data_IF_160915734441
#
_entry.id   IF_160915734441
#
_cell.length_a   1.000
_cell.length_b   1.000
_cell.length_c   1.000
_cell.angle_alpha   90.00
_cell.angle_beta   90.00
_cell.angle_gamma   90.00
#
_symmetry.space_group_name_H-M   'P 1'
#
loop_
_entity.id
_entity.type
_entity.pdbx_description
1 polymer ?
#
# COMPACT_ATOMS: atom_id res chain seq x y z
N UNK A 1 3.75 -13.19 6.25
CA UNK A 1 2.51 -12.77 7.22
C UNK A 1 2.80 -11.44 7.24
N UNK A 2 1.44 -10.38 6.76
CA UNK A 2 0.84 -9.06 6.62
C UNK A 2 1.99 -8.16 7.69
N UNK A 3 2.85 -7.34 7.12
CA UNK A 3 3.33 -6.19 8.46
C UNK A 3 2.76 -4.87 8.20
N UNK A 4 2.62 -4.05 9.07
CA UNK A 4 2.20 -2.54 8.82
C UNK A 4 3.01 -1.52 8.62
N UNK A 5 3.04 -1.14 7.86
CA UNK A 5 4.25 0.32 7.26
C UNK A 5 3.55 1.40 7.57
N UNK A 6 4.42 2.32 8.77
CA UNK A 6 3.61 3.42 9.08
C UNK A 6 2.56 3.40 9.77
N UNK A 7 3.07 2.45 11.19
CA UNK A 7 1.63 1.50 12.07
C UNK A 7 2.31 3.01 13.31
N UNK A 8 1.40 3.54 13.67
CA UNK A 8 1.21 4.13 14.86
C UNK A 8 1.69 6.02 14.57
N UNK A 9 1.88 5.91 12.77
CA UNK A 9 1.91 7.47 12.43
C UNK A 9 1.65 8.67 13.45
N UNK A 10 0.39 8.09 14.31
CA UNK A 10 -0.69 9.49 14.66
C UNK A 10 -0.56 9.13 16.05
N UNK A 11 0.16 8.32 16.58
CA UNK A 11 0.66 7.72 17.76
C UNK A 11 0.07 6.45 17.91
N UNK A 12 0.29 6.27 19.25
CA UNK A 12 -0.18 4.87 19.65
C UNK A 12 -1.26 4.84 20.30
N UNK A 13 -2.29 4.18 20.09
CA UNK A 13 -3.52 3.93 20.99
C UNK A 13 -3.62 3.76 22.05
N UNK A 14 -4.30 3.77 23.13
CA UNK A 14 -4.33 3.61 24.56
C UNK A 14 -6.04 2.56 24.48
N UNK A 15 -6.82 1.82 25.76
CA UNK A 15 -7.27 1.89 25.55
C UNK A 15 -8.82 2.70 25.94
N UNK A 16 -8.68 3.67 26.87
CA UNK A 16 -9.29 4.60 27.10
C UNK A 16 -9.43 5.34 25.91
N UNK A 17 -8.79 5.50 24.90
CA UNK A 17 -9.01 6.55 23.82
C UNK A 17 -10.06 5.49 22.75
N UNK A 18 -9.26 4.32 22.73
CA UNK A 18 -10.60 3.49 21.85
C UNK A 18 -11.98 3.25 22.20
N UNK A 19 -12.19 2.92 23.74
CA UNK A 19 -13.36 3.06 24.53
C UNK A 19 -14.51 4.48 24.11
N UNK A 20 -13.50 5.37 24.26
CA UNK A 20 -14.32 6.73 24.39
C UNK A 20 -15.09 6.57 22.83
N UNK A 21 -14.02 6.17 21.47
CA UNK A 21 -14.42 6.13 20.53
C UNK A 21 -15.64 5.84 20.07
N UNK A 22 -15.44 4.37 20.59
CA UNK A 22 -16.17 3.36 20.28
C UNK A 22 -17.72 4.08 20.74
N UNK A 23 -17.97 4.27 22.07
CA UNK A 23 -18.98 5.43 22.84
C UNK A 23 -19.35 6.24 21.95
N UNK A 24 -18.33 6.92 21.57
CA UNK A 24 -19.29 8.48 20.90
C UNK A 24 -19.50 8.02 19.59
N UNK A 25 -19.74 6.74 18.67
CA UNK A 25 -20.08 6.76 17.13
C UNK A 25 -20.92 5.04 17.58
N UNK A 26 -21.27 5.26 19.28
CA UNK A 26 -22.52 3.72 19.68
C UNK A 26 -21.90 3.00 18.39
N UNK A 27 -20.41 2.28 18.48
CA UNK A 27 -19.82 1.35 17.58
C UNK A 27 -20.01 -0.13 18.44
N UNK A 28 -20.47 -1.52 17.82
CA UNK A 28 -19.70 -2.85 18.16
C UNK A 28 -18.95 -3.40 17.66
N UNK A 29 -17.53 -3.09 17.72
CA UNK A 29 -16.28 -3.01 17.02
C UNK A 29 -15.63 -4.86 17.44
N UNK A 30 -15.49 -5.87 16.62
CA UNK A 30 -15.17 -7.08 16.86
C UNK A 30 -13.71 -7.18 17.48
N UNK A 31 -13.60 -8.14 18.27
CA UNK A 31 -12.02 -7.96 19.03
C UNK A 31 -10.53 -8.07 17.99
N UNK A 32 -10.61 -8.92 17.00
CA UNK A 32 -9.50 -8.94 16.27
C UNK A 32 -9.04 -7.32 15.70
N UNK A 33 -10.61 -6.59 15.50
CA UNK A 33 -9.91 -4.97 14.79
C UNK A 33 -9.67 -3.66 15.97
N UNK A 34 -10.16 -4.52 17.31
CA UNK A 34 -10.09 -3.59 18.45
C UNK A 34 -8.34 -4.15 18.80
N UNK A 35 -7.80 -4.76 18.47
CA UNK A 35 -6.50 -5.54 18.80
C UNK A 35 -6.08 -4.77 17.74
N UNK A 36 -5.99 -4.75 16.86
CA UNK A 36 -5.86 -4.00 15.85
C UNK A 36 -5.33 -2.48 15.53
N UNK A 37 -6.61 -1.75 16.16
CA UNK A 37 -5.70 -0.31 16.46
C UNK A 37 -5.23 -0.14 17.57
N UNK A 38 -5.49 -0.88 18.50
CA UNK A 38 -4.57 -0.63 20.28
C UNK A 38 -3.14 -0.97 19.54
N UNK A 39 -2.54 -2.51 18.83
CA UNK A 39 -1.16 -2.28 18.16
C UNK A 39 -0.45 -1.07 17.14
N UNK A 40 -1.42 -1.04 15.98
CA UNK A 40 -1.02 -0.63 15.09
C UNK A 40 -1.77 1.12 14.62
N UNK A 41 -2.77 1.75 15.21
CA UNK A 41 -3.35 2.49 14.95
C UNK A 41 -3.50 2.77 13.62
N UNK A 42 -3.71 2.23 12.57
CA UNK A 42 -3.87 2.18 11.28
C UNK A 42 -2.47 2.23 10.92
N UNK A 43 -2.45 2.40 9.35
CA UNK A 43 -1.12 2.37 8.54
C UNK A 43 -1.41 1.39 7.38
N UNK A 44 -0.20 0.89 6.64
CA UNK A 44 -0.29 0.64 5.02
C UNK A 44 0.04 -0.93 5.30
N UNK A 45 -0.66 -1.97 4.71
CA UNK A 45 -0.58 -3.41 5.10
C UNK A 45 0.89 -4.01 3.61
N UNK A 46 1.75 -4.82 4.22
CA UNK A 46 2.63 -4.84 3.02
C UNK A 46 2.79 -6.58 3.85
N UNK A 47 2.19 -7.61 2.76
CA UNK A 47 1.62 -6.86 0.90
C UNK A 47 0.37 -6.59 1.12
N UNK A 48 -0.30 -5.94 0.31
CA UNK A 48 -1.68 -5.22 0.36
C UNK A 48 -2.25 -5.25 -0.72
N UNK A 49 -2.51 -6.61 -1.55
CA UNK A 49 -3.45 -7.20 -2.29
C UNK A 49 -4.18 -7.53 -1.99
N UNK A 50 -5.96 -7.63 -1.88
CA UNK A 50 -7.23 -8.04 -1.88
C UNK A 50 -7.45 -9.03 -2.75
N UNK A 51 -8.14 -10.52 -2.57
CA UNK A 51 -8.61 -11.34 -3.47
C UNK A 51 -9.68 -10.81 -3.95
N UNK A 52 -11.01 -10.53 -3.04
CA UNK A 52 -11.91 -10.25 -3.68
C UNK A 52 -12.57 -9.17 -3.28
N UNK A 53 -12.70 -7.71 -4.26
CA UNK A 53 -12.10 -7.56 -5.26
C UNK A 53 -10.86 -7.66 -5.32
N UNK A 54 -10.24 -8.24 -6.84
CA UNK A 54 -8.83 -7.77 -6.33
C UNK A 54 -8.49 -6.61 -6.99
N UNK A 55 -8.23 -5.70 -5.82
CA UNK A 55 -7.47 -4.71 -5.09
C UNK A 55 -6.63 -4.25 -4.47
N UNK A 56 -6.29 -3.00 -4.25
CA UNK A 56 -4.69 -2.90 -3.74
C UNK A 56 -5.37 -2.19 -1.79
N UNK A 57 -5.39 -2.48 -1.08
CA UNK A 57 -5.68 -1.91 -0.01
C UNK A 57 -4.41 -0.95 0.20
N UNK A 58 -4.66 0.34 0.38
CA UNK A 58 -4.00 1.36 0.28
C UNK A 58 -3.26 1.70 1.80
N UNK A 59 -4.66 1.92 2.64
CA UNK A 59 -4.12 2.30 3.83
C UNK A 59 -5.91 1.99 4.96
N UNK A 60 -5.29 1.79 6.02
CA UNK A 60 -5.91 1.18 7.30
C UNK A 60 -6.40 2.45 7.68
N UNK A 61 -7.54 2.58 8.32
CA UNK A 61 -7.48 4.02 8.99
C UNK A 61 -7.26 4.21 10.38
N UNK A 62 -6.77 4.83 10.94
CA UNK A 62 -6.80 5.07 12.43
C UNK A 62 -7.39 5.93 13.77
N UNK A 63 -7.76 5.80 14.94
CA UNK A 63 -7.97 6.87 15.49
C UNK A 63 -6.50 7.97 15.66
N UNK A 64 -7.55 9.24 15.47
CA UNK A 64 -6.67 10.47 15.71
C UNK A 64 -7.54 11.50 15.80
N UNK A 65 -6.78 13.15 16.54
CA UNK A 65 -7.83 14.11 16.69
C UNK A 65 -7.66 15.34 15.95
N UNK A 66 -6.55 14.59 14.36
CA UNK A 66 -6.66 15.21 13.43
C UNK A 66 -7.78 15.15 12.17
N UNK A 67 -8.76 15.77 11.79
CA UNK A 67 -9.15 15.66 10.78
C UNK A 67 -8.57 15.25 9.22
N UNK A 68 -8.18 14.33 9.32
CA UNK A 68 -7.93 13.54 7.13
C UNK A 68 -7.83 12.24 6.99
N UNK A 69 -7.70 12.69 5.70
CA UNK A 69 -8.39 10.93 4.73
C UNK A 69 -7.89 9.94 6.03
N UNK A 70 -7.10 9.62 6.58
CA UNK A 70 -6.53 8.37 7.44
C UNK A 70 -7.17 8.28 8.62
N UNK A 71 -7.90 9.35 8.61
CA UNK A 71 -8.88 9.37 10.13
C UNK A 71 -10.52 8.57 10.12
N UNK A 72 -10.69 7.63 10.89
CA UNK A 72 -11.88 7.14 11.36
C UNK A 72 -12.95 8.09 11.24
N UNK A 73 -12.67 8.90 11.98
CA UNK A 73 -13.37 10.08 12.45
C UNK A 73 -14.08 11.07 11.21
N UNK A 74 -13.06 11.25 10.34
CA UNK A 74 -13.34 12.23 8.91
C UNK A 74 -13.80 11.18 8.14
N UNK A 75 -13.45 10.05 7.78
CA UNK A 75 -14.36 8.58 6.74
C UNK A 75 -15.63 8.25 7.53
N UNK A 76 -15.91 8.36 8.45
CA UNK A 76 -17.36 8.19 9.09
C UNK A 76 -18.46 9.46 8.71
N UNK A 77 -17.69 10.68 9.00
CA UNK A 77 -18.38 11.56 8.84
C UNK A 77 -18.66 11.62 7.30
N UNK A 78 -17.50 10.98 6.48
CA UNK A 78 -17.93 11.49 4.88
C UNK A 78 -18.54 10.62 4.85
N UNK A 79 -18.80 9.23 4.84
CA UNK A 79 -19.28 7.92 4.17
C UNK A 79 -20.85 7.75 5.10
N UNK A 80 -21.11 8.32 6.21
CA UNK A 80 -22.37 8.26 6.74
C UNK A 80 -23.36 7.93 6.22
N UNK A 81 -23.80 9.09 5.12
CA UNK A 81 -25.09 8.73 4.55
C UNK A 81 -25.05 8.17 3.19
N UNK A 82 -23.65 7.56 2.46
CA UNK A 82 -23.40 7.18 1.42
C UNK A 82 -23.07 5.36 1.71
N UNK A 83 -22.93 4.91 2.91
CA UNK A 83 -22.80 3.22 2.69
C UNK A 83 -23.78 2.77 3.78
N UNK A 84 -23.57 1.04 3.87
CA UNK A 84 -25.55 0.57 4.23
C UNK A 84 -24.94 0.64 5.67
N UNK A 85 -26.10 0.63 6.64
CA UNK A 85 -26.32 1.09 8.00
C UNK A 85 -25.08 0.32 8.65
N UNK A 86 -24.91 0.13 9.85
CA UNK A 86 -24.22 -0.55 10.55
C UNK A 86 -23.19 -0.89 9.90
N UNK A 87 -22.18 -0.10 9.01
CA UNK A 87 -21.08 -0.44 8.98
C UNK A 87 -19.82 0.33 8.91
N UNK A 88 -18.75 0.33 8.63
CA UNK A 88 -17.63 1.25 9.79
C UNK A 88 -16.45 1.33 8.16
N UNK A 89 -16.05 2.06 7.45
CA UNK A 89 -14.98 2.52 6.59
C UNK A 89 -13.74 2.30 7.76
N UNK A 90 -13.47 0.89 6.99
CA UNK A 90 -11.39 0.38 7.69
C UNK A 90 -10.58 1.01 7.00
N UNK A 91 -11.00 1.30 6.06
CA UNK A 91 -9.80 0.63 4.66
C UNK A 91 -10.52 1.61 3.65
N UNK A 92 -8.97 2.25 2.50
CA UNK A 92 -9.37 2.75 1.18
C UNK A 92 -8.64 1.59 0.07
N UNK A 93 -9.08 1.55 -1.09
CA UNK A 93 -7.98 1.52 -2.24
C UNK A 93 -7.65 2.38 -3.16
N UNK A 94 -7.16 2.74 -4.03
CA UNK A 94 -6.51 3.50 -4.76
C UNK A 94 -7.74 4.25 -5.61
N UNK A 95 -8.45 3.44 -5.84
CA UNK A 95 -9.61 4.06 -6.36
C UNK A 95 -10.60 5.27 -5.74
N UNK A 96 -10.26 4.94 -4.60
CA UNK A 96 -11.40 5.67 -3.38
C UNK A 96 -12.42 4.86 -3.07
N UNK A 97 -12.34 3.34 -3.71
CA UNK A 97 -13.45 2.92 -2.70
C UNK A 97 -13.08 2.02 -1.32
N UNK A 98 -14.30 2.00 -0.34
CA UNK A 98 -13.95 1.82 0.84
C UNK A 98 -13.85 -0.22 0.92
N UNK A 99 -13.56 -0.30 1.94
CA UNK A 99 -13.32 -1.58 2.69
C UNK A 99 -14.30 -1.19 4.25
N UNK A 100 -15.54 -1.91 4.36
CA UNK A 100 -16.60 -1.73 5.24
C UNK A 100 -16.24 -2.94 6.39
N UNK A 101 -16.33 -2.40 7.55
CA UNK A 101 -16.25 -3.62 8.70
C UNK A 101 -18.33 -3.58 9.21
N UNK A 102 -18.52 -4.41 8.52
CA UNK A 102 -20.16 -4.75 9.33
C UNK A 102 -19.78 -4.90 10.85
N UNK A 103 -20.74 -4.59 11.26
CA UNK A 103 -21.56 -4.48 13.19
C UNK A 103 -22.80 -5.15 12.67
N UNK A 104 -23.78 -5.11 11.72
CA UNK A 104 -24.49 -5.90 11.87
C UNK A 104 -24.60 -7.12 12.42
N UNK A 105 -25.91 -7.37 13.48
CA UNK A 105 -26.17 -8.98 13.99
C UNK A 105 -25.91 -9.79 13.43
N UNK A 106 -26.23 -9.82 11.56
CA UNK A 106 -26.20 -11.44 10.78
C UNK A 106 -24.72 -11.46 10.23
N UNK A 107 -24.25 -10.37 9.95
CA UNK A 107 -22.66 -10.09 9.39
C UNK A 107 -22.01 -9.66 10.06
N UNK A 108 -21.44 -9.71 11.19
CA UNK A 108 -20.97 -8.80 12.22
C UNK A 108 -19.63 -9.85 12.05
N UNK A 109 -18.60 -8.60 12.04
CA UNK A 109 -17.43 -8.60 11.73
C UNK A 109 -16.83 -9.18 10.58
N UNK A 110 -17.61 -9.31 9.34
CA UNK A 110 -17.51 -9.30 8.07
C UNK A 110 -16.49 -8.06 7.46
N UNK A 111 -15.99 -8.14 6.49
CA UNK A 111 -15.13 -7.07 5.85
C UNK A 111 -15.74 -7.15 4.24
N UNK A 112 -16.42 -6.04 3.86
CA UNK A 112 -17.49 -5.96 2.92
C UNK A 112 -16.33 -4.56 1.82
N UNK A 113 -16.48 -5.12 0.70
CA UNK A 113 -15.57 -3.74 -0.21
C UNK A 113 -16.92 -3.32 -0.86
N UNK A 114 -17.10 -2.10 -0.38
CA UNK A 114 -17.97 -1.09 -1.20
C UNK A 114 -17.50 -0.25 -2.52
N UNK A 115 -17.76 -0.24 -3.46
CA UNK A 115 -17.96 0.06 -5.01
C UNK A 115 -18.06 1.35 -4.72
N UNK A 116 -17.49 2.39 -4.68
CA UNK A 116 -18.34 4.30 -4.69
C UNK A 116 -19.04 4.56 -6.29
N UNK A 117 -18.34 4.05 -7.24
CA UNK A 117 -18.37 4.86 -8.53
C UNK A 117 -19.98 4.08 -9.05
N UNK A 118 -20.51 3.22 -8.32
CA UNK A 118 -21.65 2.54 -8.15
C UNK A 118 -22.99 2.70 -6.87
N UNK A 119 -22.31 3.80 -5.82
CA UNK A 119 -23.32 4.06 -4.65
C UNK A 119 -24.42 5.20 -5.72
N UNK A 120 -25.75 4.83 -4.33
CA UNK A 120 -27.17 4.89 -4.53
C UNK A 120 -27.19 6.41 -4.31
N UNK A 121 -27.63 7.09 -5.28
CA UNK A 121 -27.91 8.79 -4.48
C UNK A 121 -28.98 8.43 -3.49
N UNK A 122 -29.83 7.70 -3.43
CA UNK A 122 -30.85 7.76 -2.65
C UNK A 122 -31.06 6.23 -1.82
N UNK A 123 -31.84 6.41 -0.56
CA UNK A 123 -31.25 5.06 0.57
C UNK A 123 -29.94 4.29 0.69
N UNK A 124 -28.76 4.78 0.41
CA UNK A 124 -27.64 4.23 0.89
C UNK A 124 -27.53 3.37 1.75
N UNK A 125 -28.13 3.73 3.24
CA UNK A 125 -28.34 2.63 3.78
C UNK A 125 -28.49 1.26 4.32
N UNK A 126 -30.00 1.30 2.99
CA UNK A 126 -30.52 -0.01 2.56
C UNK A 126 -29.89 -0.92 1.42
N UNK A 127 -29.12 0.15 0.74
CA UNK A 127 -28.42 -0.38 -0.78
C UNK A 127 -27.39 -1.21 -0.50
N UNK A 128 -26.72 -2.88 -1.31
CA UNK A 128 -26.34 -3.32 -1.35
C UNK A 128 -25.73 -4.10 -2.61
N UNK A 129 -25.95 -3.73 -3.46
CA UNK A 129 -25.98 -3.86 -4.75
C UNK A 129 -24.52 -3.93 -5.14
N UNK A 130 -24.32 -2.27 -4.12
CA UNK A 130 -22.66 -2.35 -4.67
C UNK A 130 -21.31 -2.69 -4.03
N UNK A 131 -22.09 -3.65 -2.38
CA UNK A 131 -20.78 -4.48 -1.55
C UNK A 131 -20.75 -5.97 -2.40
N UNK A 132 -19.41 -6.01 -2.35
CA UNK A 132 -19.09 -7.21 -2.21
C UNK A 132 -18.22 -7.77 -0.87
N UNK A 133 -18.46 -9.08 -0.33
CA UNK A 133 -18.00 -9.69 0.97
C UNK A 133 -16.15 -9.90 0.55
N UNK A 134 -15.36 -9.55 0.87
CA UNK A 134 -14.50 -9.58 0.98
C UNK A 134 -13.91 -10.87 1.95
N UNK A 135 -13.91 -10.73 3.46
CA UNK A 135 -13.69 -11.37 4.39
C UNK A 135 -14.68 -12.02 5.42
N UNK A 136 -14.02 -12.75 6.12
CA UNK A 136 -15.20 -13.14 7.28
C UNK A 136 -14.84 -12.72 8.55
N UNK A 137 -13.82 -11.83 8.50
CA UNK A 137 -13.49 -11.29 9.91
C UNK A 137 -11.78 -10.44 9.79
N UNK A 138 -12.17 -9.84 10.33
CA UNK A 138 -10.77 -8.36 10.40
C UNK A 138 -9.26 -9.21 10.01
N UNK A 139 -9.15 -10.35 10.74
CA UNK A 139 -8.17 -11.00 10.80
C UNK A 139 -7.81 -11.76 9.65
N UNK A 140 -9.31 -12.28 9.46
CA UNK A 140 -8.77 -13.00 7.89
C UNK A 140 -8.61 -11.96 6.35
N UNK A 141 -9.13 -10.88 6.44
CA UNK A 141 -8.72 -9.88 5.51
C UNK A 141 -7.63 -9.38 5.54
N UNK A 142 -6.81 -9.20 6.81
CA UNK A 142 -4.92 -8.94 6.98
C UNK A 142 -4.45 -10.47 6.80
N UNK A 143 -4.69 -11.58 7.21
CA UNK A 143 -4.09 -12.69 6.80
C UNK A 143 -4.42 -13.15 5.24
N UNK A 144 -5.39 -12.73 4.51
CA UNK A 144 -5.48 -13.14 3.06
C UNK A 144 -4.50 -12.45 2.02
N UNK A 145 -3.86 -11.10 2.69
CA UNK A 145 -3.49 -10.01 1.88
C UNK A 145 -2.13 -10.84 1.17
N UNK A 146 -2.05 -10.94 0.21
CA UNK A 146 -0.92 -11.35 -0.66
C UNK A 146 -0.14 -10.06 -2.21
N UNK A 147 1.12 -10.51 -2.28
CA UNK A 147 1.87 -9.97 -2.58
C UNK A 147 1.56 -9.98 -4.64
N UNK A 148 1.05 -8.74 -5.28
CA UNK A 148 0.30 -9.16 -6.52
C UNK A 148 2.03 -9.29 -7.40
N UNK A 149 1.88 -10.37 -8.14
CA UNK A 149 2.73 -10.54 -9.14
C UNK A 149 1.87 -10.43 -10.58
N UNK A 150 2.53 -9.56 -11.81
CA UNK A 150 2.04 -9.55 -12.79
C UNK A 150 2.16 -10.81 -13.61
N UNK A 151 1.41 -11.10 -13.77
CA UNK A 151 1.51 -12.34 -14.80
C UNK A 151 2.56 -12.49 -15.87
N UNK A 152 2.52 -10.94 -16.73
CA UNK A 152 3.56 -10.68 -17.43
C UNK A 152 5.16 -9.94 -17.26
N UNK A 153 5.03 -10.38 -15.91
CA UNK A 153 6.28 -9.49 -15.23
C UNK A 153 7.95 -10.19 -16.28
N UNK A 154 8.16 -9.28 -16.65
CA UNK A 154 9.67 -9.64 -17.49
C UNK A 154 10.65 -10.16 -16.02
N UNK A 155 11.75 -10.54 -16.05
CA UNK A 155 12.64 -11.02 -15.67
C UNK A 155 13.38 -10.01 -14.95
N UNK A 156 13.82 -8.81 -15.44
CA UNK A 156 14.36 -7.57 -15.07
C UNK A 156 13.18 -6.99 -14.33
N UNK A 157 11.99 -7.13 -14.11
CA UNK A 157 11.23 -6.28 -13.48
C UNK A 157 10.99 -7.23 -12.11
N UNK A 158 11.03 -8.96 -12.18
CA UNK A 158 11.50 -9.67 -11.33
C UNK A 158 12.60 -9.47 -10.21
N UNK A 159 13.65 -9.52 -10.89
CA UNK A 159 14.78 -8.76 -10.73
C UNK A 159 15.25 -7.50 -9.38
N UNK A 160 14.16 -6.28 -9.97
CA UNK A 160 14.11 -5.09 -9.38
C UNK A 160 13.12 -5.41 -8.27
N UNK A 161 12.29 -5.84 -8.49
CA UNK A 161 10.81 -6.40 -7.19
C UNK A 161 11.53 -6.97 -6.34
N UNK A 162 12.40 -8.37 -6.37
CA UNK A 162 12.91 -9.10 -5.12
C UNK A 162 14.52 -8.39 -4.65
N UNK A 163 14.56 -8.01 -5.63
CA UNK A 163 16.27 -7.45 -5.20
C UNK A 163 16.95 -8.37 -4.95
N UNK A 164 16.84 -9.21 -6.70
CA UNK A 164 17.85 -10.73 -6.67
C UNK A 164 19.19 -10.46 -7.36
N UNK A 165 20.09 -10.09 -6.99
CA UNK A 165 21.26 -9.90 -6.93
C UNK A 165 22.19 -11.06 -7.63
N UNK A 166 21.31 -12.07 -7.39
CA UNK A 166 21.98 -13.21 -8.15
C UNK A 166 21.39 -13.38 -9.38
N UNK A 167 20.24 -13.34 -9.35
CA UNK A 167 19.50 -13.64 -10.62
C UNK A 167 19.96 -12.77 -11.96
N UNK A 168 19.93 -11.20 -11.05
CA UNK A 168 20.96 -9.83 -11.99
C UNK A 168 22.53 -10.60 -12.49
N UNK A 169 23.43 -10.90 -11.95
CA UNK A 169 24.66 -11.59 -12.25
C UNK A 169 24.51 -12.65 -13.27
N UNK A 170 23.73 -13.24 -13.22
CA UNK A 170 23.10 -14.41 -14.18
C UNK A 170 22.40 -13.64 -15.75
N UNK A 171 22.11 -12.77 -15.31
CA UNK A 171 20.88 -12.06 -16.25
C UNK A 171 22.28 -11.53 -17.25
N UNK A 172 23.22 -11.04 -16.86
CA UNK A 172 24.24 -10.57 -17.32
C UNK A 172 25.12 -11.15 -18.09
N UNK A 173 25.44 -12.29 -17.44
CA UNK A 173 26.55 -13.27 -17.93
C UNK A 173 25.77 -13.64 -19.20
N UNK A 174 25.17 -14.42 -18.85
CA UNK A 174 23.73 -14.45 -20.28
C UNK A 174 23.55 -14.07 -21.46
N UNK A 175 24.16 -13.00 -21.72
CA UNK A 175 24.54 -11.98 -22.75
C UNK A 175 23.74 -10.41 -22.56
N UNK A 176 22.56 -10.72 -21.40
CA UNK A 176 21.95 -9.45 -21.58
C UNK A 176 22.52 -7.42 -21.70
N UNK A 177 22.34 -7.15 -22.83
CA UNK A 177 22.67 -5.65 -22.92
C UNK A 177 21.90 -4.86 -21.59
N UNK A 178 22.87 -4.23 -20.54
CA UNK A 178 22.76 -3.80 -19.49
C UNK A 178 22.11 -2.45 -19.88
N UNK A 179 22.37 -2.05 -20.94
CA UNK A 179 22.10 -0.55 -21.65
C UNK A 179 21.02 -0.27 -22.70
N UNK A 180 19.95 -1.68 -22.63
CA UNK A 180 19.00 -1.86 -23.26
C UNK A 180 17.68 -1.41 -22.53
N UNK A 181 16.63 -0.73 -23.53
CA UNK A 181 15.92 -0.09 -22.45
C UNK A 181 14.25 -1.23 -22.88
N UNK A 182 13.90 -0.88 -21.67
CA UNK A 182 12.36 -1.46 -22.20
C UNK A 182 11.53 -0.60 -22.88
N UNK A 183 10.28 -1.21 -22.55
CA UNK A 183 9.22 -0.80 -23.21
C UNK A 183 8.61 1.04 -23.40
N UNK A 184 9.10 1.13 -21.98
CA UNK A 184 8.97 2.79 -21.33
C UNK A 184 10.00 3.71 -22.17
N UNK A 185 11.26 3.32 -22.80
CA UNK A 185 12.68 3.79 -22.92
C UNK A 185 13.50 4.07 -21.81
N UNK A 186 13.28 3.05 -20.49
CA UNK A 186 14.09 2.99 -19.44
C UNK A 186 15.44 1.55 -19.90
N UNK A 187 16.12 2.18 -19.15
CA UNK A 187 17.20 1.07 -19.02
C UNK A 187 17.07 0.58 -17.68
N UNK A 188 17.95 -0.67 -17.23
CA UNK A 188 17.64 -1.55 -16.09
C UNK A 188 18.25 -0.50 -14.83
N UNK A 189 19.39 0.23 -14.91
CA UNK A 189 19.76 1.29 -13.65
C UNK A 189 18.73 2.52 -13.67
N UNK A 190 18.15 3.12 -14.98
CA UNK A 190 16.83 3.38 -14.61
C UNK A 190 15.83 3.25 -13.56
N UNK A 191 15.44 2.15 -14.03
CA UNK A 191 14.10 1.60 -12.93
C UNK A 191 15.06 1.31 -11.84
N UNK A 192 15.56 0.94 -11.61
CA UNK A 192 16.62 0.35 -10.41
C UNK A 192 16.56 1.53 -9.31
N UNK A 193 17.10 2.78 -10.17
CA UNK A 193 17.01 4.00 -9.00
C UNK A 193 16.19 4.36 -8.81
N UNK A 194 14.64 4.57 -10.02
CA UNK A 194 13.42 4.87 -8.82
C UNK A 194 12.65 4.17 -8.45
N UNK A 195 13.34 2.80 -8.16
CA UNK A 195 12.73 1.62 -7.10
C UNK A 195 13.77 1.76 -6.15
N UNK A 196 15.06 2.95 -5.87
CA UNK A 196 15.62 3.01 -4.55
C UNK A 196 16.46 1.09 -4.33
N UNK A 197 16.96 0.53 -5.17
CA UNK A 197 17.80 -0.23 -5.18
C UNK A 197 18.77 -0.22 -5.41
N UNK A 198 19.51 0.49 -4.59
CA UNK A 198 20.93 0.76 -4.19
C UNK A 198 21.72 -0.28 -4.47
N UNK A 199 21.88 -1.71 -3.76
CA UNK A 199 22.53 -3.08 -4.19
C UNK A 199 22.82 -3.25 -5.77
N UNK A 200 21.28 -3.13 -6.94
CA UNK A 200 21.52 -3.41 -8.24
C UNK A 200 22.21 -2.68 -8.75
N UNK A 201 21.85 -0.80 -8.01
CA UNK A 201 22.49 -0.21 -9.17
C UNK A 201 23.92 -0.41 -9.24
N UNK A 202 24.78 -0.04 -7.28
CA UNK A 202 26.10 -0.81 -7.43
C UNK A 202 26.64 -1.68 -8.20
N UNK A 203 26.07 -2.56 -8.80
CA UNK A 203 26.42 -4.09 -9.19
C UNK A 203 26.35 -3.63 -10.62
N UNK A 204 25.12 -2.81 -11.49
CA UNK A 204 25.11 -2.06 -12.60
C UNK A 204 26.54 -1.22 -12.57
N UNK A 205 26.85 -0.54 -11.94
CA UNK A 205 27.75 0.42 -12.17
C UNK A 205 29.60 -0.10 -12.27
N UNK A 206 29.68 -1.59 -11.13
CA UNK A 206 30.31 -2.43 -11.63
C UNK A 206 30.74 -3.04 -12.71
N UNK A 207 29.36 -2.95 -13.43
CA UNK A 207 29.62 -3.34 -15.06
C UNK A 207 29.19 -2.82 -15.78
N UNK A 208 29.55 -1.28 -15.27
CA UNK A 208 29.93 -0.34 -16.09
C UNK A 208 28.44 0.28 -17.23
N UNK A 209 27.25 -0.21 -16.31
CA UNK A 209 26.62 0.07 -17.20
C UNK A 209 26.49 1.86 -17.03
N UNK A 210 25.76 3.02 -18.35
CA UNK A 210 25.26 3.88 -18.81
C UNK A 210 24.74 4.48 -17.31
N UNK A 211 24.83 5.62 -16.94
CA UNK A 211 24.20 6.59 -15.62
C UNK A 211 23.14 6.76 -16.31
N UNK A 212 23.07 7.59 -17.71
CA UNK A 212 21.58 8.01 -18.77
C UNK A 212 20.78 8.67 -17.49
N UNK A 213 19.60 9.12 -17.30
CA UNK A 213 19.17 9.94 -16.35
C UNK A 213 18.95 9.17 -15.25
N UNK A 214 19.68 7.97 -14.52
CA UNK A 214 19.66 7.19 -13.21
C UNK A 214 19.24 8.36 -12.19
N UNK A 215 20.44 9.61 -12.15
CA UNK A 215 20.84 10.36 -10.88
C UNK A 215 19.65 12.06 -10.93
N UNK A 216 18.48 11.86 -11.90
CA UNK A 216 17.87 12.69 -12.26
C UNK A 216 16.50 12.30 -11.49
N UNK A 217 16.08 11.00 -11.98
CA UNK A 217 15.11 10.17 -11.57
C UNK A 217 15.30 10.03 -9.81
N UNK A 218 16.74 9.39 -9.52
CA UNK A 218 16.70 9.29 -7.87
C UNK A 218 16.40 10.90 -7.31
N UNK A 219 17.07 11.54 -8.06
CA UNK A 219 16.60 12.81 -7.33
C UNK A 219 15.08 13.80 -6.95
N UNK A 220 14.75 13.58 -8.05
CA UNK A 220 12.90 13.59 -8.38
C UNK A 220 12.03 12.62 -7.22
N UNK A 221 12.68 11.57 -7.20
CA UNK A 221 11.95 10.28 -6.38
C UNK A 221 12.23 10.43 -5.19
N UNK A 222 13.43 11.57 -4.67
CA UNK A 222 13.85 11.86 -2.88
C UNK A 222 13.18 12.96 -3.05
N UNK A 223 12.79 14.24 -3.88
CA UNK A 223 12.02 15.10 -3.44
C UNK A 223 10.32 14.95 -3.41
N UNK A 224 10.19 14.02 -3.79
CA UNK A 224 8.63 13.27 -4.36
C UNK A 224 8.50 12.66 -3.06
N UNK A 225 9.46 11.79 -2.29
CA UNK A 225 9.37 10.96 -1.44
C UNK A 225 10.85 11.03 -0.09
N UNK A 226 10.64 12.21 0.49
CA UNK A 226 11.45 12.06 1.48
C UNK A 226 11.65 11.75 2.44
N UNK A 227 11.04 10.68 2.68
CA UNK A 227 11.27 9.87 4.00
C UNK A 227 11.79 8.01 3.15
N UNK A 228 11.77 8.22 1.54
CA UNK A 228 12.30 6.73 1.61
C UNK A 228 13.85 6.82 1.14
N UNK A 229 14.75 7.43 2.23
CA UNK A 229 16.31 7.02 1.62
C UNK A 229 16.79 6.67 0.47
N UNK A 230 16.49 7.95 -0.36
CA UNK A 230 17.09 7.79 -1.46
C UNK A 230 18.74 8.41 -1.16
N UNK A 231 18.97 9.55 -0.28
CA UNK A 231 20.18 10.30 -0.06
C UNK A 231 21.76 9.21 -0.56
N UNK A 232 21.73 7.94 -0.04
CA UNK A 232 22.85 7.36 -0.36
C UNK A 232 22.61 7.17 -1.76
N UNK A 233 21.53 6.66 -2.54
CA UNK A 233 21.63 6.41 -3.89
C UNK A 233 21.69 7.48 -5.06
N UNK A 234 21.20 9.06 -4.41
CA UNK A 234 21.84 10.41 -5.09
C UNK A 234 23.46 10.25 -5.42
N UNK A 235 23.77 10.05 -3.69
CA UNK A 235 25.31 10.57 -3.33
C UNK A 235 26.22 9.42 -4.64
N UNK A 236 25.63 7.71 -4.56
CA UNK A 236 26.27 6.97 -5.24
C UNK A 236 26.11 7.26 -6.98
N UNK A 237 25.30 7.62 -7.24
CA UNK A 237 25.18 8.33 -8.54
C UNK A 237 25.60 9.33 -8.82
N UNK A 238 26.21 10.03 -8.08
CA UNK A 238 26.73 11.76 -8.19
C UNK A 238 28.23 11.57 -8.46
N UNK A 239 28.49 10.09 -7.39
CA UNK A 239 30.03 10.01 -7.58
C UNK A 239 30.74 9.41 -8.89
N UNK A 240 29.63 8.37 -9.30
CA UNK A 240 29.68 7.37 -10.85
C UNK A 240 29.96 8.54 -11.91
N UNK A 241 31.33 8.43 -12.60
CA UNK A 241 31.55 8.84 -13.56
C UNK A 241 31.64 7.55 -14.62
N UNK A 242 30.94 7.90 -15.47
CA UNK A 242 30.86 6.72 -16.74
C UNK A 242 31.48 7.30 -18.14
N UNK A 243 32.72 7.68 -17.71
CA UNK A 243 33.34 8.13 -19.00
C UNK A 243 33.51 6.79 -19.70
N UNK A 244 33.56 7.61 -20.94
CA UNK A 244 33.61 6.04 -22.28
C UNK A 244 35.00 5.50 -22.30
#
# INVERSE_FOLDING_TARGET
>A
MTTIRDSNRFGKLDLQTLNDFVEKYSLALPDDYKNFLLEHNGGAPVPSTNRIPETFVQWIYGIQDEENWASLEWNIDIYDERIPFKTLPIASDPGGNQFLLSYRPDTYGEIWFWDHENECETNAKDYFDNIIKSANSFSDFINDLYEYIDPNETEQERILRVNDIEALINLISSGYDINSTDEYGRTLIENASIGNKIEIVKLLIDKKARKNNALDLAIQNMEAFPTHGYEPLVKLLTDYNDKP
#
